data_IF_027165397606
#
_entry.id   IF_027165397606
#
_cell.length_a   1.000
_cell.length_b   1.000
_cell.length_c   1.000
_cell.angle_alpha   90.00
_cell.angle_beta   90.00
_cell.angle_gamma   90.00
#
_symmetry.space_group_name_H-M   'P 1'
#
loop_
_entity.id
_entity.type
_entity.pdbx_description
1 polymer ?
#
# COMPACT_ATOMS: atom_id res chain seq x y z
N UNK A 1 0.75 -9.84 8.33
CA UNK A 1 -0.39 -8.14 8.23
C UNK A 1 1.35 -6.98 7.49
N UNK A 2 1.08 -6.78 6.32
CA UNK A 2 2.04 -5.88 5.73
C UNK A 2 1.25 -4.53 5.05
N UNK A 3 1.68 -3.22 5.88
CA UNK A 3 0.84 -1.85 5.90
C UNK A 3 1.68 -1.81 4.81
N UNK A 4 1.53 -0.57 3.73
CA UNK A 4 2.04 0.38 3.12
C UNK A 4 2.35 1.58 3.94
N UNK A 5 2.69 2.69 2.98
CA UNK A 5 2.78 3.90 3.65
C UNK A 5 1.33 4.76 4.20
N UNK A 6 1.23 4.77 5.45
CA UNK A 6 -0.39 4.59 6.10
C UNK A 6 0.14 6.25 7.38
N UNK A 7 -1.23 7.01 6.40
CA UNK A 7 -1.21 8.65 7.10
C UNK A 7 -1.19 8.15 8.69
N UNK A 8 -0.21 7.93 9.40
CA UNK A 8 -0.19 8.47 10.80
C UNK A 8 0.63 9.18 11.05
N UNK A 9 0.78 9.87 12.67
CA UNK A 9 1.67 11.05 12.69
C UNK A 9 2.93 10.16 13.46
N UNK A 10 3.32 8.82 13.27
CA UNK A 10 4.74 8.56 13.29
C UNK A 10 5.88 9.56 12.67
N UNK A 11 5.74 10.11 11.71
CA UNK A 11 6.59 10.98 11.08
C UNK A 11 6.65 12.53 12.08
N UNK A 12 5.83 12.58 12.18
CA UNK A 12 5.87 13.91 13.21
C UNK A 12 6.65 13.32 14.90
N UNK A 13 6.57 12.65 14.86
CA UNK A 13 7.12 12.45 16.27
C UNK A 13 8.64 11.98 16.06
N UNK A 14 8.68 11.31 15.39
CA UNK A 14 9.87 10.24 15.21
C UNK A 14 11.22 11.30 15.10
N UNK A 15 12.19 10.91 16.13
CA UNK A 15 13.41 11.21 15.68
C UNK A 15 14.42 11.09 14.66
N UNK A 16 14.90 12.04 13.61
CA UNK A 16 15.36 12.30 12.48
C UNK A 16 17.05 12.90 12.36
N UNK A 17 17.90 12.47 11.86
CA UNK A 17 19.45 12.93 11.55
C UNK A 17 19.52 13.12 10.01
N UNK A 18 18.22 13.46 9.51
CA UNK A 18 18.31 13.74 7.82
C UNK A 18 18.12 15.11 7.69
N UNK A 19 18.26 15.83 8.50
CA UNK A 19 17.81 17.16 8.33
C UNK A 19 17.08 17.87 8.30
N UNK A 20 15.76 16.70 7.53
CA UNK A 20 14.17 17.62 7.12
C UNK A 20 13.46 16.29 7.91
N UNK A 21 11.95 16.36 7.93
CA UNK A 21 11.22 16.08 8.70
C UNK A 21 11.16 14.65 7.64
N UNK A 22 10.83 13.62 8.13
CA UNK A 22 10.73 12.16 7.50
C UNK A 22 9.36 12.04 6.83
N UNK A 23 8.84 11.54 6.15
CA UNK A 23 8.14 11.01 5.35
C UNK A 23 7.93 9.06 4.88
N UNK A 24 6.71 8.87 4.34
CA UNK A 24 6.32 7.59 3.83
C UNK A 24 6.72 8.01 2.76
N UNK A 25 6.95 6.31 2.27
CA UNK A 25 7.16 6.71 -0.01
C UNK A 25 5.55 6.50 -0.03
N UNK A 26 4.95 7.55 -0.91
CA UNK A 26 3.42 7.91 -1.52
C UNK A 26 3.44 7.03 -2.40
N UNK A 27 2.19 6.31 -2.35
CA UNK A 27 0.87 7.23 -2.01
C UNK A 27 0.78 6.76 -0.52
N UNK A 28 0.13 7.56 0.25
CA UNK A 28 -0.76 6.96 1.58
C UNK A 28 -1.89 6.50 1.42
N UNK A 29 -2.20 5.89 2.94
CA UNK A 29 -3.41 5.45 3.21
C UNK A 29 -3.82 5.78 4.33
N UNK A 30 -5.37 5.95 4.63
CA UNK A 30 -5.49 6.27 5.78
C UNK A 30 -5.48 5.01 6.40
N UNK A 31 -5.60 5.18 7.70
CA UNK A 31 -5.32 4.41 8.82
C UNK A 31 -6.73 3.41 9.20
N UNK A 32 -8.05 3.65 8.52
CA UNK A 32 -9.05 2.80 8.56
C UNK A 32 -8.74 1.50 7.64
N UNK A 33 -8.21 1.13 6.49
CA UNK A 33 -8.17 -0.18 5.78
C UNK A 33 -7.15 -0.71 6.74
N UNK A 34 -6.48 -0.70 7.13
CA UNK A 34 -5.30 -1.30 8.12
C UNK A 34 -6.70 -1.98 9.53
N UNK A 35 -6.81 -1.29 10.12
CA UNK A 35 -7.98 -0.99 11.36
C UNK A 35 -9.11 -2.39 10.60
N UNK A 36 -9.73 -2.12 9.64
CA UNK A 36 -10.69 -3.23 9.00
C UNK A 36 -10.05 -4.59 9.20
N UNK A 37 -8.45 -4.37 8.24
CA UNK A 37 -7.68 -5.45 7.68
C UNK A 37 -7.78 -6.47 9.38
N UNK A 38 -7.11 -5.78 10.32
CA UNK A 38 -6.60 -6.06 11.47
C UNK A 38 -7.66 -7.38 11.99
N UNK A 39 -8.80 -6.45 11.95
CA UNK A 39 -10.55 -7.15 12.32
C UNK A 39 -10.90 -8.69 11.72
N UNK A 40 -10.44 -8.21 10.11
CA UNK A 40 -10.47 -9.45 9.25
C UNK A 40 -9.71 -10.16 9.47
N UNK A 41 -8.58 -10.50 9.64
CA UNK A 41 -7.47 -11.46 10.03
C UNK A 41 -7.79 -12.20 11.43
N UNK A 42 -7.95 -11.32 12.24
CA UNK A 42 -8.35 -12.11 13.78
C UNK A 42 -9.60 -13.21 13.53
N UNK A 43 -10.76 -12.64 12.58
CA UNK A 43 -11.87 -13.46 12.61
C UNK A 43 -11.30 -14.74 11.19
N UNK A 44 -10.62 -14.26 10.14
CA UNK A 44 -10.31 -15.10 9.16
C UNK A 44 -8.52 -15.28 9.16
N UNK A 45 -8.44 -17.01 8.87
CA UNK A 45 -7.22 -17.74 8.98
C UNK A 45 -6.34 -16.74 7.33
N UNK A 46 -5.84 -15.98 8.05
CA UNK A 46 -5.14 -15.80 6.70
C UNK A 46 -4.00 -15.48 6.87
N UNK A 47 -2.99 -15.78 6.09
CA UNK A 47 -1.35 -16.09 6.48
C UNK A 47 -0.47 -14.95 5.90
N UNK A 48 -1.19 -14.21 5.04
CA UNK A 48 -0.61 -12.66 4.99
C UNK A 48 -1.39 -11.58 4.11
N UNK A 49 -1.65 -10.32 4.72
CA UNK A 49 -2.81 -9.73 4.06
C UNK A 49 -1.79 -8.24 4.20
N UNK A 50 -2.20 -7.81 2.46
CA UNK A 50 -1.49 -6.59 2.28
C UNK A 50 -2.49 -5.12 1.88
N UNK A 51 -1.90 -4.31 3.00
CA UNK A 51 -2.88 -3.21 3.29
C UNK A 51 -2.20 -1.63 2.48
N UNK A 52 -2.66 -1.60 1.22
CA UNK A 52 -2.30 -0.49 0.16
C UNK A 52 -1.70 -1.14 -1.22
N UNK A 53 -2.62 -0.61 -2.18
CA UNK A 53 -2.39 -1.07 -3.60
C UNK A 53 -0.67 -1.09 -4.00
N UNK A 54 0.04 0.08 -3.43
CA UNK A 54 1.38 0.07 -4.04
C UNK A 54 1.82 -0.58 -2.65
N UNK A 55 1.57 -1.11 -2.02
CA UNK A 55 2.51 -2.38 -0.84
C UNK A 55 2.58 -3.37 -2.11
N UNK A 56 0.88 -4.18 -2.66
CA UNK A 56 0.80 -4.89 -3.33
C UNK A 56 1.25 -4.93 -4.60
N UNK A 57 1.66 -3.94 -5.22
CA UNK A 57 2.06 -4.04 -6.34
C UNK A 57 3.68 -3.87 -6.45
N UNK A 58 4.01 -3.97 -5.04
CA UNK A 58 6.17 -3.51 -5.03
C UNK A 58 6.16 -4.92 -4.36
N UNK A 59 5.77 -5.67 -3.75
CA UNK A 59 5.44 -7.30 -3.58
C UNK A 59 5.44 -8.38 -5.00
N UNK A 60 4.30 -7.70 -5.66
CA UNK A 60 3.95 -8.21 -7.45
C UNK A 60 5.63 -8.15 -8.14
N UNK A 61 6.23 -6.84 -8.11
CA UNK A 61 7.18 -6.34 -8.70
C UNK A 61 8.84 -7.47 -8.36
N UNK A 62 8.80 -7.06 -6.80
CA UNK A 62 9.61 -8.31 -6.23
C UNK A 62 9.76 -9.63 -6.58
N UNK A 63 8.95 -10.22 -6.82
CA UNK A 63 8.18 -11.61 -7.07
C UNK A 63 8.61 -11.68 -8.53
N UNK A 64 8.33 -10.84 -9.62
CA UNK A 64 8.98 -10.67 -11.11
C UNK A 64 10.60 -10.85 -11.12
N UNK A 65 10.79 -9.41 -10.46
CA UNK A 65 12.49 -9.39 -10.38
C UNK A 65 13.05 -8.61 -9.44
N UNK A 66 13.86 -9.08 -8.99
CA UNK A 66 14.10 -8.70 -7.30
C UNK A 66 15.25 -7.81 -7.82
N UNK A 67 15.96 -7.84 -8.54
CA UNK A 67 17.23 -6.80 -8.96
C UNK A 67 16.59 -5.39 -9.64
N UNK A 68 15.10 -6.06 -10.03
CA UNK A 68 14.80 -4.49 -10.87
C UNK A 68 14.29 -3.69 -9.91
N UNK A 69 13.80 -4.05 -8.69
CA UNK A 69 13.25 -3.68 -7.94
C UNK A 69 14.22 -3.13 -6.58
N UNK A 70 15.25 -3.84 -6.15
CA UNK A 70 16.80 -3.21 -5.73
C UNK A 70 16.77 -2.22 -6.02
N UNK A 71 17.00 -2.13 -7.66
CA UNK A 71 17.61 -0.96 -8.36
C UNK A 71 17.01 0.17 -7.94
N UNK A 72 15.24 -0.13 -8.21
CA UNK A 72 14.45 1.28 -7.89
C UNK A 72 14.86 1.30 -6.67
N UNK A 73 14.82 1.17 -5.40
CA UNK A 73 14.65 1.36 -4.04
C UNK A 73 16.13 2.37 -4.06
N UNK A 74 17.14 1.68 -4.82
CA UNK A 74 18.37 2.44 -4.30
C UNK A 74 18.70 3.63 -4.90
N UNK A 75 17.83 3.59 -6.21
CA UNK A 75 17.75 5.25 -6.86
C UNK A 75 16.89 6.49 -6.25
N UNK A 76 15.43 5.62 -5.30
CA UNK A 76 14.50 6.48 -5.06
C UNK A 76 14.00 6.83 -3.87
N UNK A 77 14.22 5.45 -3.23
CA UNK A 77 14.00 5.16 -1.62
C UNK A 77 14.31 6.36 -0.40
N UNK A 78 15.74 6.30 -0.63
CA UNK A 78 15.90 7.47 0.52
C UNK A 78 15.29 8.99 0.04
N UNK A 79 15.30 9.63 -1.20
CA UNK A 79 14.88 10.57 -1.12
C UNK A 79 13.00 10.89 -1.43
N UNK A 80 12.92 9.58 -1.87
CA UNK A 80 11.25 9.41 -1.52
C UNK A 80 10.60 9.37 0.25
N UNK A 81 11.58 9.23 0.96
CA UNK A 81 11.17 9.50 2.62
C UNK A 81 11.57 10.80 3.04
N UNK A 82 12.24 11.85 2.31
CA UNK A 82 12.61 13.23 2.58
C UNK A 82 11.57 14.11 2.35
N UNK A 83 11.43 14.73 2.88
CA UNK A 83 9.92 16.36 2.87
C UNK A 83 11.14 17.07 2.64
N UNK A 84 10.27 18.16 2.05
CA UNK A 84 11.21 19.84 1.91
C UNK A 84 11.06 20.69 3.21
N UNK A 85 10.42 19.75 4.26
CA UNK A 85 10.41 20.99 5.63
C UNK A 85 11.42 20.38 6.42
N UNK A 86 12.31 21.38 6.74
CA UNK A 86 13.13 21.39 8.08
C UNK A 86 12.79 20.31 9.68
N UNK A 87 13.86 19.87 9.33
CA UNK A 87 14.01 19.63 11.27
C UNK A 87 15.11 19.18 12.08
N UNK A 88 15.23 20.16 12.75
CA UNK A 88 16.31 20.36 13.82
C UNK A 88 16.45 19.27 14.49
N UNK A 89 18.10 18.50 14.74
CA UNK A 89 17.96 17.62 15.54
C UNK A 89 17.25 17.63 16.83
N UNK A 90 17.31 18.86 17.82
CA UNK A 90 16.88 19.02 18.82
C UNK A 90 15.02 19.25 18.34
N UNK A 91 14.50 19.13 17.41
CA UNK A 91 13.44 19.10 17.85
C UNK A 91 12.40 17.77 18.71
N UNK A 92 11.20 18.19 19.17
CA UNK A 92 10.61 16.97 19.67
C UNK A 92 10.80 15.83 19.34
N UNK A 93 10.81 14.57 19.74
CA UNK A 93 10.54 13.26 19.30
C UNK A 93 10.37 12.25 20.94
N UNK A 94 9.45 11.20 20.11
CA UNK A 94 9.35 10.25 21.06
C UNK A 94 10.04 9.26 21.36
N UNK A 95 11.47 9.11 21.72
CA UNK A 95 12.12 8.47 20.94
C UNK A 95 12.73 7.90 22.60
N UNK A 96 12.41 8.58 23.59
CA UNK A 96 12.66 8.21 24.80
C UNK A 96 11.66 8.51 26.12
N UNK A 97 10.93 9.48 25.58
CA UNK A 97 9.79 9.67 26.41
C UNK A 97 8.17 10.15 25.80
N UNK A 98 7.43 9.65 25.84
CA UNK A 98 6.15 10.23 25.07
C UNK A 98 6.10 11.67 25.09
N UNK A 99 5.27 11.87 23.63
CA UNK A 99 4.64 13.31 23.77
C UNK A 99 3.34 13.70 23.41
N UNK A 100 2.28 14.03 23.85
CA UNK A 100 1.55 14.39 24.05
C UNK A 100 0.55 15.14 22.29
N UNK A 101 1.77 15.92 21.80
CA UNK A 101 0.78 16.79 20.53
C UNK A 101 0.30 16.13 19.36
N UNK A 102 0.88 14.87 19.57
CA UNK A 102 0.35 13.69 18.29
C UNK A 102 -0.54 12.40 18.91
N UNK A 103 -1.15 13.24 19.61
CA UNK A 103 -2.08 11.88 20.12
C UNK A 103 -3.65 11.77 19.12
N UNK A 104 -3.30 11.17 18.00
CA UNK A 104 -4.38 11.40 17.22
C UNK A 104 -4.29 10.33 15.88
N UNK A 105 -5.53 9.86 15.60
CA UNK A 105 -5.37 8.79 14.47
C UNK A 105 -4.49 9.28 13.15
N UNK A 106 -4.89 10.10 12.41
CA UNK A 106 -4.28 10.49 11.44
C UNK A 106 -2.78 11.60 11.44
N UNK A 107 -2.21 11.31 10.42
CA UNK A 107 -1.11 12.46 9.93
C UNK A 107 -1.41 13.64 9.54
N UNK A 108 -0.40 14.27 8.88
CA UNK A 108 -0.56 15.34 8.25
C UNK A 108 -0.60 15.16 6.48
N UNK A 109 -1.32 13.79 6.03
CA UNK A 109 -1.01 13.91 4.97
C UNK A 109 -2.51 13.71 4.60
N UNK A 110 -3.85 13.57 5.20
CA UNK A 110 -5.01 13.14 4.51
C UNK A 110 -5.72 13.52 3.56
N UNK A 111 -5.07 14.88 2.62
CA UNK A 111 -5.29 15.16 1.41
C UNK A 111 -4.76 14.53 0.59
N UNK A 112 -3.52 13.83 0.42
CA UNK A 112 -2.87 12.75 -0.24
C UNK A 112 -3.40 11.37 -0.02
N UNK A 113 -3.78 11.02 1.00
CA UNK A 113 -4.24 9.51 0.95
C UNK A 113 -5.24 9.16 -0.10
N UNK A 114 -4.79 7.75 -0.61
CA UNK A 114 -5.71 7.15 -1.34
C UNK A 114 -6.51 5.86 -1.44
N UNK A 115 -7.60 5.60 -1.36
CA UNK A 115 -8.31 4.30 -1.16
C UNK A 115 -7.22 3.03 -1.90
N UNK A 116 -7.52 1.91 -1.02
CA UNK A 116 -7.05 0.87 -1.97
C UNK A 116 -8.31 -0.25 -1.94
N UNK A 117 -7.92 -0.70 -3.24
CA UNK A 117 -9.18 -1.39 -4.29
C UNK A 117 -8.87 -2.83 -3.89
N UNK A 118 -7.21 -2.88 -3.55
CA UNK A 118 -6.97 -4.46 -3.18
C UNK A 118 -6.77 -4.78 -1.74
N UNK A 119 -6.66 -3.92 -0.86
CA UNK A 119 -7.16 -4.11 0.35
C UNK A 119 -8.80 -4.51 0.65
N UNK A 120 -9.55 -3.51 -0.36
CA UNK A 120 -11.04 -3.78 -0.40
C UNK A 120 -11.27 -4.96 -0.49
N UNK A 121 -11.22 -5.33 -1.57
CA UNK A 121 -11.04 -6.60 -2.49
C UNK A 121 -10.90 -7.92 -1.73
N UNK A 122 -9.65 -7.82 -0.71
CA UNK A 122 -8.78 -8.75 0.14
C UNK A 122 -9.47 -9.09 1.37
N UNK A 123 -10.20 -8.20 1.70
CA UNK A 123 -11.50 -8.02 2.82
C UNK A 123 -12.77 -8.68 2.53
N UNK A 124 -12.98 -8.88 1.29
CA UNK A 124 -14.39 -8.89 0.71
C UNK A 124 -14.26 -10.12 -0.54
N UNK A 125 -14.08 -11.10 -0.02
CA UNK A 125 -13.30 -12.87 -0.76
C UNK A 125 -14.49 -12.99 -1.67
N UNK A 126 -16.16 -12.95 -1.51
CA UNK A 126 -17.26 -12.93 -2.08
C UNK A 126 -16.58 -12.49 -3.36
N UNK A 127 -17.11 -10.96 -3.44
CA UNK A 127 -17.19 -10.13 -4.15
C UNK A 127 -15.52 -10.28 -5.00
N UNK A 128 -14.23 -10.39 -4.62
CA UNK A 128 -12.99 -10.77 -5.51
C UNK A 128 -13.37 -11.85 -6.25
N UNK A 129 -13.45 -13.19 -5.77
CA UNK A 129 -13.76 -14.24 -6.45
C UNK A 129 -15.18 -14.00 -7.54
N UNK A 130 -16.51 -13.22 -7.42
CA UNK A 130 -17.09 -13.38 -8.23
C UNK A 130 -16.44 -12.46 -9.22
N UNK A 131 -16.26 -10.86 -9.22
CA UNK A 131 -15.23 -10.22 -10.04
C UNK A 131 -14.28 -11.20 -10.98
N UNK A 132 -13.37 -12.34 -10.27
CA UNK A 132 -12.35 -13.00 -11.26
C UNK A 132 -13.25 -13.93 -11.97
N UNK A 133 -14.11 -14.52 -11.70
CA UNK A 133 -14.50 -15.23 -12.31
C UNK A 133 -15.70 -14.81 -13.53
N UNK A 134 -16.53 -13.82 -13.65
CA UNK A 134 -16.82 -12.95 -14.16
C UNK A 134 -15.84 -12.44 -15.54
N UNK A 135 -14.60 -11.88 -15.21
CA UNK A 135 -13.91 -11.74 -16.09
C UNK A 135 -13.13 -12.47 -16.69
N UNK A 136 -13.37 -13.69 -16.57
CA UNK A 136 -12.12 -15.10 -17.20
C UNK A 136 -13.41 -15.96 -18.13
N UNK A 137 -14.64 -15.79 -17.52
CA UNK A 137 -15.73 -16.46 -18.59
C UNK A 137 -15.66 -15.75 -19.65
N UNK A 138 -16.09 -13.79 -19.44
CA UNK A 138 -15.97 -12.94 -20.65
C UNK A 138 -14.91 -13.25 -21.66
N UNK A 139 -13.60 -13.20 -21.29
CA UNK A 139 -12.23 -13.44 -21.44
C UNK A 139 -12.08 -14.56 -22.43
N UNK A 140 -12.65 -15.99 -21.98
CA UNK A 140 -12.92 -16.86 -22.55
C UNK A 140 -13.82 -16.98 -23.50
N UNK A 141 -15.52 -16.11 -23.34
CA UNK A 141 -15.98 -16.24 -24.58
C UNK A 141 -15.99 -15.39 -26.12
N UNK A 142 -14.36 -14.28 -25.37
CA UNK A 142 -14.29 -13.72 -26.86
C UNK A 142 -13.32 -14.18 -27.20
N UNK A 143 -11.97 -15.13 -26.80
CA UNK A 143 -11.52 -15.69 -27.19
C UNK A 143 -12.09 -17.17 -28.15
N UNK A 144 -12.99 -17.64 -27.64
CA UNK A 144 -13.63 -18.73 -28.26
C UNK A 144 -14.51 -18.30 -29.44
N UNK A 145 -15.01 -16.91 -29.31
CA UNK A 145 -15.75 -16.35 -30.53
C UNK A 145 -15.02 -15.76 -31.64
N UNK A 146 -13.80 -15.52 -31.32
CA UNK A 146 -12.08 -14.76 -32.23
C UNK A 146 -11.91 -16.48 -32.86
N UNK A 147 -11.59 -17.57 -32.42
CA UNK A 147 -11.42 -18.71 -32.54
C UNK A 147 -12.63 -19.51 -33.81
N UNK A 148 -13.73 -19.43 -33.81
CA UNK A 148 -14.84 -20.00 -34.60
C UNK A 148 -14.79 -18.80 -35.40
N UNK A 149 -14.35 -17.30 -35.60
CA UNK A 149 -14.74 -16.66 -36.98
C UNK A 149 -13.25 -17.39 -37.98
N UNK A 150 -12.69 -17.04 -37.23
CA UNK A 150 -10.70 -17.34 -37.82
C UNK A 150 -10.77 -19.10 -38.83
N UNK A 151 -11.83 -19.58 -37.67
CA UNK A 151 -11.74 -20.99 -38.42
C UNK A 151 -12.97 -21.10 -39.38
N UNK A 152 -13.90 -20.32 -39.69
CA UNK A 152 -15.05 -20.33 -40.57
C UNK A 152 -14.50 -19.56 -41.84
N UNK A 153 -12.99 -19.31 -42.14
CA UNK A 153 -13.01 -18.71 -43.22
C UNK A 153 -11.57 -18.95 -43.76
N UNK A 154 -11.13 -20.86 -44.00
CA UNK A 154 -10.44 -21.84 -43.90
C UNK A 154 -11.86 -22.52 -44.85
#
# INVERSE_FOLDING_TARGET
MMPASINTPLFNKSRTKIGVKPQGIPPFYSPQPVADAIVYVAEHPTRDIVVGDAGQMMLFAQRLSPRLMDAFVVQTGFKAQMTAQPKPEDAPDNLFEPISDFDRVEGDFSDRTQASISTWLETHPKVKWGTLFTLGAAALGVVATQVFKNGAQI
#
